data_IF_945929478040
#
_entry.id   IF_945929478040
#
_cell.length_a   1.000
_cell.length_b   1.000
_cell.length_c   1.000
_cell.angle_alpha   90.00
_cell.angle_beta   90.00
_cell.angle_gamma   90.00
#
_symmetry.space_group_name_H-M   'P 1'
#
loop_
_entity.id
_entity.type
_entity.pdbx_description
1 polymer ?
#
# COMPACT_ATOMS: atom_id res chain seq x y z
N UNK A 1 -7.33 -4.61 -8.15
CA UNK A 1 -6.10 -5.81 -7.68
C UNK A 1 -6.52 -6.94 -8.58
N UNK A 2 -5.18 -7.66 -9.17
CA UNK A 2 -5.95 -8.95 -10.28
C UNK A 2 -5.92 -10.12 -9.27
N UNK A 3 -6.84 -11.02 -9.16
CA UNK A 3 -7.17 -12.74 -8.87
C UNK A 3 -7.22 -13.48 -9.38
N UNK A 4 -6.02 -14.25 -10.12
CA UNK A 4 -6.66 -15.06 -11.03
C UNK A 4 -6.82 -14.53 -12.50
N UNK A 5 -8.11 -14.07 -13.07
CA UNK A 5 -8.43 -13.93 -14.42
C UNK A 5 -9.23 -12.47 -13.74
N UNK A 6 -9.78 -12.34 -12.88
CA UNK A 6 -10.54 -10.85 -12.31
C UNK A 6 -9.49 -9.75 -12.00
N UNK A 7 -9.97 -8.83 -12.12
CA UNK A 7 -10.03 -7.55 -11.83
C UNK A 7 -10.54 -6.78 -10.81
N UNK A 8 -10.42 -6.71 -9.50
CA UNK A 8 -11.13 -6.07 -8.56
C UNK A 8 -10.87 -4.95 -8.57
N UNK A 9 -11.55 -3.87 -8.09
CA UNK A 9 -11.63 -1.98 -7.99
C UNK A 9 -12.45 -2.23 -7.11
N UNK A 10 -11.20 -1.46 -6.18
CA UNK A 10 -11.78 -0.50 -5.10
C UNK A 10 -11.80 0.96 -5.58
N UNK A 11 -13.31 1.48 -5.65
CA UNK A 11 -12.91 2.88 -5.78
C UNK A 11 -14.15 4.02 -5.76
N UNK A 12 -14.45 4.88 -5.00
CA UNK A 12 -15.60 5.56 -5.08
C UNK A 12 -16.84 4.89 -5.44
N UNK A 13 -18.05 4.38 -5.26
CA UNK A 13 -18.66 4.81 -3.70
C UNK A 13 -18.03 3.31 -2.70
N UNK A 14 -17.30 2.84 -3.19
CA UNK A 14 -16.80 1.40 -2.14
C UNK A 14 -15.79 2.27 -1.38
N UNK A 15 -16.50 1.70 0.30
CA UNK A 15 -15.79 2.40 1.77
C UNK A 15 -13.89 1.89 1.70
N UNK A 16 -13.24 2.84 1.44
CA UNK A 16 -11.56 2.40 1.88
C UNK A 16 -11.25 3.40 3.23
N UNK A 17 -10.62 2.72 3.73
CA UNK A 17 -9.74 3.38 5.31
C UNK A 17 -8.23 2.76 5.11
N UNK A 18 -7.78 3.35 5.15
CA UNK A 18 -6.43 3.38 5.54
C UNK A 18 -5.52 4.18 6.71
N UNK A 19 -4.72 3.61 7.22
CA UNK A 19 -3.78 3.35 8.61
C UNK A 19 -2.64 3.32 8.29
N UNK A 20 -1.72 4.37 8.01
CA UNK A 20 -0.35 4.92 7.77
C UNK A 20 0.48 4.89 9.30
N UNK A 21 1.57 4.65 9.34
CA UNK A 21 2.28 5.22 10.72
C UNK A 21 3.71 4.21 11.14
N UNK A 22 4.66 4.71 11.42
CA UNK A 22 5.83 3.72 12.21
C UNK A 22 6.23 2.84 11.24
N UNK A 23 6.67 2.82 10.01
CA UNK A 23 6.47 1.13 9.32
C UNK A 23 5.10 0.38 9.02
N UNK A 24 4.43 0.78 9.62
CA UNK A 24 3.05 0.09 9.32
C UNK A 24 1.99 0.51 8.51
N UNK A 25 1.37 -0.39 8.14
CA UNK A 25 0.17 0.15 6.92
C UNK A 25 -0.82 -0.86 7.12
N UNK A 26 -2.33 -0.13 7.37
CA UNK A 26 -2.80 -1.12 6.89
C UNK A 26 -4.22 -0.29 6.03
N UNK A 27 -4.92 -1.28 5.13
CA UNK A 27 -5.69 -0.69 4.26
C UNK A 27 -7.41 -1.58 4.53
N UNK A 28 -8.59 -1.63 5.01
CA UNK A 28 -9.32 -1.89 4.38
C UNK A 28 -10.55 -1.62 3.33
N UNK A 29 -11.10 -2.10 2.66
CA UNK A 29 -11.90 -2.02 1.60
C UNK A 29 -12.91 -3.14 2.00
N UNK A 30 -14.29 -2.22 1.27
CA UNK A 30 -15.63 -3.36 1.13
C UNK A 30 -16.69 -2.47 0.45
N UNK A 31 -16.84 -3.65 -0.49
CA UNK A 31 -18.28 -3.32 -1.25
C UNK A 31 -18.99 -4.65 -0.88
N UNK A 32 -20.29 -4.75 -0.99
CA UNK A 32 -21.63 -5.72 -0.71
C UNK A 32 -20.91 -7.19 -1.18
N UNK A 33 -20.18 -7.24 -2.50
CA UNK A 33 -19.16 -8.56 -3.05
C UNK A 33 -17.89 -8.66 -2.29
N UNK A 34 -17.06 -7.47 -2.15
CA UNK A 34 -15.95 -8.04 -1.59
C UNK A 34 -15.51 -7.03 -0.52
N UNK A 35 -14.39 -8.13 0.39
CA UNK A 35 -13.77 -7.40 1.89
C UNK A 35 -12.54 -7.54 1.40
N UNK A 36 -11.50 -6.75 1.20
CA UNK A 36 -9.76 -6.55 1.37
C UNK A 36 -9.45 -6.34 2.67
N UNK A 37 -8.79 -6.47 3.11
CA UNK A 37 -7.18 -6.52 4.15
C UNK A 37 -6.12 -6.17 3.22
N UNK A 38 -5.48 -5.18 3.76
CA UNK A 38 -3.75 -5.31 3.39
C UNK A 38 -3.42 -4.95 5.14
N UNK A 39 -2.68 -5.49 5.22
CA UNK A 39 -1.83 -5.33 6.71
C UNK A 39 -0.39 -5.51 6.01
N UNK A 40 0.19 -4.12 5.95
CA UNK A 40 1.95 -3.98 5.51
C UNK A 40 2.64 -3.66 6.67
N UNK A 41 4.20 -3.91 6.72
CA UNK A 41 5.07 -3.74 7.53
C UNK A 41 6.56 -3.71 6.82
N UNK A 42 6.78 -2.52 7.45
CA UNK A 42 8.20 -2.22 6.32
C UNK A 42 9.82 -2.66 6.90
N UNK A 43 9.58 -3.57 7.81
CA UNK A 43 10.52 -4.77 8.41
C UNK A 43 11.81 -4.01 9.37
N UNK A 44 11.50 -2.74 9.74
CA UNK A 44 12.36 -2.22 10.59
C UNK A 44 13.39 -1.07 10.30
N UNK A 45 12.67 -1.29 8.53
CA UNK A 45 14.19 -0.35 7.65
C UNK A 45 13.55 0.95 7.98
N UNK A 46 14.43 2.05 7.78
CA UNK A 46 14.15 3.34 7.19
C UNK A 46 13.79 3.44 6.06
N UNK A 47 12.57 4.33 5.83
CA UNK A 47 12.26 5.03 4.27
C UNK A 47 13.41 5.25 3.66
N UNK A 48 13.97 4.73 2.40
CA UNK A 48 14.60 5.43 1.14
C UNK A 48 13.95 6.66 1.24
N UNK A 49 14.59 7.30 0.85
CA UNK A 49 14.66 8.86 0.15
C UNK A 49 15.09 9.51 -1.19
N UNK A 50 14.22 8.81 -2.15
CA UNK A 50 14.55 8.92 -3.52
C UNK A 50 14.48 10.53 -3.93
N UNK A 51 15.28 10.68 -5.20
CA UNK A 51 15.90 11.90 -5.68
C UNK A 51 14.35 12.18 -6.51
N UNK A 52 13.57 13.38 -6.47
CA UNK A 52 12.73 13.30 -7.41
C UNK A 52 13.65 14.27 -8.49
N UNK A 53 13.54 14.20 -9.65
CA UNK A 53 13.63 15.29 -10.81
C UNK A 53 12.87 16.23 -10.83
N UNK A 54 13.03 17.90 -10.57
CA UNK A 54 12.11 18.99 -10.88
C UNK A 54 13.12 19.38 -12.16
N UNK A 55 12.16 19.13 -13.85
CA UNK A 55 12.56 19.18 -15.19
C UNK A 55 13.06 20.43 -15.65
N UNK A 56 11.67 21.12 -15.02
CA UNK A 56 12.02 23.07 -15.20
C UNK A 56 13.27 23.82 -14.45
N UNK A 57 13.57 23.04 -13.42
CA UNK A 57 14.63 23.13 -12.46
C UNK A 57 15.84 22.90 -12.61
N UNK A 58 16.09 22.07 -13.61
CA UNK A 58 17.04 20.98 -13.85
C UNK A 58 17.70 20.40 -12.70
N UNK A 59 17.20 20.27 -11.13
CA UNK A 59 17.84 19.96 -9.98
C UNK A 59 16.37 18.75 -9.49
N UNK A 60 17.13 18.09 -8.54
CA UNK A 60 16.29 17.03 -7.84
C UNK A 60 16.09 17.66 -6.89
N UNK A 61 15.00 16.93 -6.07
CA UNK A 61 14.44 17.41 -4.38
C UNK A 61 14.38 15.78 -3.60
N UNK A 62 14.50 15.76 -2.75
CA UNK A 62 14.66 14.70 -1.77
C UNK A 62 12.96 14.42 -1.09
N UNK A 63 12.14 14.17 -1.94
CA UNK A 63 10.81 14.50 -1.23
C UNK A 63 9.89 13.47 -1.26
N UNK A 64 10.94 12.14 -1.62
CA UNK A 64 10.09 10.77 -2.31
C UNK A 64 10.90 9.76 -0.80
N UNK A 65 9.35 9.36 -0.22
CA UNK A 65 10.17 8.36 1.40
C UNK A 65 9.15 6.99 1.23
N UNK A 66 10.30 6.39 0.67
CA UNK A 66 9.78 4.64 0.40
C UNK A 66 10.32 3.81 0.90
N UNK A 67 9.20 2.65 1.32
CA UNK A 67 10.08 1.39 2.27
C UNK A 67 10.08 0.67 0.53
N UNK A 68 11.21 0.64 0.68
CA UNK A 68 11.41 -0.67 -0.76
C UNK A 68 11.13 -2.52 -0.51
N UNK A 69 11.43 -2.57 0.64
CA UNK A 69 11.31 -4.14 1.15
C UNK A 69 10.65 -4.19 2.59
N UNK A 70 9.33 -3.74 2.25
CA UNK A 70 7.94 -4.12 3.08
C UNK A 70 7.97 -5.80 2.91
N UNK A 71 6.94 -6.94 4.34
CA UNK A 71 5.83 -7.94 3.98
C UNK A 71 4.74 -7.05 4.31
N UNK A 72 3.66 -7.88 2.81
CA UNK A 72 2.70 -7.11 3.03
C UNK A 72 1.97 -8.74 3.44
N UNK A 73 0.78 -8.98 3.75
CA UNK A 73 -0.57 -9.73 4.33
C UNK A 73 -1.57 -9.38 3.47
N UNK A 74 -2.76 -9.88 2.67
CA UNK A 74 -3.41 -9.80 2.04
C UNK A 74 -4.53 -10.53 2.67
N UNK A 75 -6.00 -10.26 2.75
CA UNK A 75 -6.89 -11.13 2.62
C UNK A 75 -8.22 -10.66 1.83
N UNK A 76 -8.54 -11.52 1.19
CA UNK A 76 -9.71 -11.44 0.02
C UNK A 76 -10.62 -12.01 0.49
N UNK A 77 -11.91 -11.93 0.87
CA UNK A 77 -13.17 -12.07 0.62
C UNK A 77 -14.18 -11.87 -0.46
N UNK A 78 -14.74 -12.63 -1.00
CA UNK A 78 -15.57 -12.68 -1.74
C UNK A 78 -17.25 -13.12 -1.17
N UNK A 79 -17.86 -12.64 -1.05
CA UNK A 79 -19.34 -12.98 -0.29
C UNK A 79 -19.25 -13.77 0.91
N UNK A 80 -18.37 -12.93 1.84
CA UNK A 80 -17.82 -13.27 3.04
C UNK A 80 -16.87 -14.88 3.09
N UNK A 81 -16.69 -15.16 1.98
CA UNK A 81 -15.80 -16.93 1.95
C UNK A 81 -14.31 -15.83 1.80
N UNK A 82 -13.28 -16.69 1.98
CA UNK A 82 -12.03 -16.29 1.98
C UNK A 82 -11.26 -16.95 0.63
N UNK A 83 -11.50 -15.93 -0.53
CA UNK A 83 -11.09 -16.67 -1.85
C UNK A 83 -9.27 -15.93 -1.92
N UNK A 84 -8.90 -15.51 -0.65
CA UNK A 84 -7.37 -15.06 -1.28
C UNK A 84 -6.96 -15.01 0.18
N UNK A 85 -5.74 -15.12 1.01
CA UNK A 85 -4.98 -15.32 1.51
C UNK A 85 -3.25 -15.51 1.92
N UNK A 86 -2.81 -14.49 1.62
CA UNK A 86 -1.33 -14.75 1.43
C UNK A 86 -0.68 -13.67 1.97
N UNK A 87 1.11 -13.77 1.84
CA UNK A 87 1.87 -12.96 2.09
C UNK A 87 2.81 -12.89 0.86
N UNK A 88 3.13 -11.12 0.67
CA UNK A 88 4.25 -10.89 0.03
C UNK A 88 5.22 -10.43 0.86
N UNK A 89 7.02 -10.81 0.58
CA UNK A 89 7.98 -10.53 0.72
C UNK A 89 8.65 -9.48 0.35
N UNK A 90 7.53 -8.91 -0.63
CA UNK A 90 8.04 -7.77 -1.86
C UNK A 90 7.11 -6.76 -1.95
N UNK A 91 7.31 -5.87 -0.85
CA UNK A 91 5.98 -4.43 -1.31
C UNK A 91 7.01 -3.43 -0.87
N UNK A 92 6.02 -1.82 -1.43
CA UNK A 92 7.13 -1.02 -1.29
C UNK A 92 5.51 -0.80 -0.39
N UNK A 93 6.19 0.89 -0.12
CA UNK A 93 5.19 1.83 0.68
C UNK A 93 5.72 3.22 0.26
N UNK A 94 5.36 4.24 -0.80
CA UNK A 94 5.50 5.22 -1.15
C UNK A 94 4.95 6.49 0.19
N UNK A 95 5.58 7.22 0.71
CA UNK A 95 5.09 8.29 2.01
C UNK A 95 5.04 9.69 1.17
N UNK A 96 3.33 9.74 0.41
CA UNK A 96 4.05 10.71 -0.01
C UNK A 96 4.53 12.05 -0.03
N UNK A 97 4.64 12.49 1.35
CA UNK A 97 4.97 13.49 2.46
C UNK A 97 6.31 13.22 3.69
N UNK A 98 6.72 13.74 3.80
CA UNK A 98 8.29 13.73 5.32
C UNK A 98 7.61 13.06 6.22
N UNK A 99 7.46 11.49 6.97
CA UNK A 99 7.16 11.50 7.84
C UNK A 99 7.39 12.62 9.23
N UNK A 100 6.16 13.23 10.03
CA UNK A 100 7.04 13.98 11.26
C UNK A 100 7.91 12.82 11.94
N UNK A 101 9.09 13.58 12.60
CA UNK A 101 10.19 12.81 13.09
C UNK A 101 9.88 13.19 14.57
#
# INVERSE_FOLDING_TARGET
MRLGDEVIRMTPPALVRSQVGDGHWRIRAFTPLYQIWLDGDAGGRDPHVLPVPLPGQRRNVDTDFEHLAGRLHCVVRKFGRVVFDGTSELTGLEIGSRPAG
#
